data_IF_816223923792
#
_entry.id   IF_816223923792
#
_cell.length_a   1.000
_cell.length_b   1.000
_cell.length_c   1.000
_cell.angle_alpha   90.00
_cell.angle_beta   90.00
_cell.angle_gamma   90.00
#
_symmetry.space_group_name_H-M   'P 1'
#
loop_
_entity.id
_entity.type
_entity.pdbx_description
1 polymer ?
#
# COMPACT_ATOMS: atom_id res chain seq x y z
N UNK A 1 -0.10 9.32 33.74
CA UNK A 1 0.73 9.25 32.69
C UNK A 1 -0.32 8.49 31.45
N UNK A 2 -0.78 9.64 30.68
CA UNK A 2 -1.61 8.92 29.47
C UNK A 2 -0.53 8.33 28.36
N UNK A 3 -1.39 6.82 28.24
CA UNK A 3 -0.73 6.24 27.50
C UNK A 3 -0.09 7.08 26.05
N UNK A 4 0.67 6.39 25.26
CA UNK A 4 0.81 7.64 24.01
C UNK A 4 -0.21 6.70 23.10
N UNK A 5 -0.97 7.76 22.55
CA UNK A 5 -2.06 8.06 21.90
C UNK A 5 -1.71 6.63 20.65
N UNK A 6 -2.77 5.91 20.35
CA UNK A 6 -2.53 4.64 19.86
C UNK A 6 -2.25 5.09 18.29
N UNK A 7 -1.43 4.52 17.79
CA UNK A 7 -0.55 4.81 16.51
C UNK A 7 -1.22 3.62 15.60
N UNK A 8 -2.21 3.27 15.60
CA UNK A 8 -3.55 3.06 14.46
C UNK A 8 -4.76 4.17 14.80
N UNK A 9 -5.19 4.39 15.86
CA UNK A 9 -6.06 5.46 15.67
C UNK A 9 -5.54 6.75 15.04
N UNK A 10 -4.09 7.33 15.02
CA UNK A 10 -3.45 8.22 14.59
C UNK A 10 -3.04 7.82 13.33
N UNK A 11 -3.02 7.10 12.74
CA UNK A 11 -2.29 6.60 11.31
C UNK A 11 -4.18 6.64 10.69
N UNK A 12 -5.28 5.89 11.44
CA UNK A 12 -6.71 6.27 10.70
C UNK A 12 -7.35 8.01 10.86
N UNK A 13 -7.06 8.82 11.90
CA UNK A 13 -7.57 9.62 11.74
C UNK A 13 -6.78 11.19 10.48
N UNK A 14 -5.60 9.99 10.72
CA UNK A 14 -4.86 10.97 9.41
C UNK A 14 -5.18 10.02 8.33
N UNK A 15 -5.54 9.69 7.35
CA UNK A 15 -5.97 8.73 6.37
C UNK A 15 -7.08 9.55 6.24
N UNK A 16 -8.49 9.83 7.40
CA UNK A 16 -9.39 10.18 7.08
C UNK A 16 -9.44 11.78 6.86
N UNK A 17 -8.86 12.21 7.08
CA UNK A 17 -8.47 14.04 6.80
C UNK A 17 -7.78 14.08 5.27
N UNK A 18 -7.19 13.25 4.92
CA UNK A 18 -6.91 13.24 3.77
C UNK A 18 -7.68 12.71 2.76
N UNK A 19 -8.44 11.62 2.95
CA UNK A 19 -9.58 11.12 2.60
C UNK A 19 -10.94 12.37 2.25
N UNK A 20 -11.08 12.93 2.36
CA UNK A 20 -11.90 14.02 3.11
C UNK A 20 -10.82 15.41 2.18
N UNK A 21 -9.75 15.32 1.71
CA UNK A 21 -9.26 16.13 0.89
C UNK A 21 -9.44 15.82 -0.61
N UNK A 22 -9.31 14.30 -0.68
CA UNK A 22 -8.87 13.56 -1.98
C UNK A 22 -11.04 13.54 -2.41
N UNK A 23 -11.64 13.60 -1.86
CA UNK A 23 -12.78 12.90 -2.28
C UNK A 23 -13.38 14.16 -3.54
N UNK A 24 -12.91 14.94 -3.51
CA UNK A 24 -13.34 15.89 -4.80
C UNK A 24 -12.43 15.58 -5.84
N UNK A 25 -11.82 14.87 -5.79
CA UNK A 25 -10.95 14.40 -7.32
C UNK A 25 -11.89 12.91 -7.57
N UNK A 26 -12.83 12.37 -6.83
CA UNK A 26 -13.44 11.25 -7.06
C UNK A 26 -14.16 11.13 -8.13
N UNK A 27 -14.17 12.07 -8.90
CA UNK A 27 -15.69 11.73 -10.61
C UNK A 27 -13.83 11.54 -11.75
N UNK A 28 -12.66 12.57 -11.39
CA UNK A 28 -11.60 12.42 -12.28
C UNK A 28 -11.28 10.85 -11.73
N UNK A 29 -11.09 10.54 -10.74
CA UNK A 29 -10.69 8.85 -10.30
C UNK A 29 -11.71 7.45 -11.54
N UNK A 30 -12.68 8.21 -11.18
CA UNK A 30 -13.61 7.11 -11.74
C UNK A 30 -13.33 7.45 -13.22
N UNK A 31 -13.22 8.24 -14.27
CA UNK A 31 -12.90 8.19 -15.27
C UNK A 31 -11.76 7.62 -15.48
N UNK A 32 -10.77 8.02 -14.88
CA UNK A 32 -9.11 7.79 -15.27
C UNK A 32 -9.37 5.67 -14.90
N UNK A 33 -9.74 4.99 -14.09
CA UNK A 33 -10.08 3.81 -13.98
C UNK A 33 -10.56 3.15 -15.64
N UNK A 34 -11.70 3.55 -16.02
CA UNK A 34 -12.29 3.47 -17.30
C UNK A 34 -11.27 2.98 -18.12
N UNK A 35 -9.76 3.85 -18.42
CA UNK A 35 -8.81 3.44 -19.23
C UNK A 35 -7.83 2.61 -18.65
N UNK A 36 -8.19 2.00 -17.37
CA UNK A 36 -7.24 0.76 -17.12
C UNK A 36 -6.84 -0.46 -17.27
N UNK A 37 -6.16 -1.00 -17.35
CA UNK A 37 -6.14 -2.93 -18.38
C UNK A 37 -6.76 -3.39 -16.96
N UNK A 38 -7.33 -4.59 -16.99
CA UNK A 38 -7.80 -5.46 -16.53
C UNK A 38 -6.96 -6.04 -15.37
N UNK A 39 -7.82 -6.04 -14.46
CA UNK A 39 -6.67 -6.52 -12.74
C UNK A 39 -6.30 -7.71 -12.87
N UNK A 40 -4.71 -8.02 -12.45
CA UNK A 40 -4.42 -8.60 -12.56
C UNK A 40 -4.92 -9.92 -11.54
N UNK A 41 -5.02 -11.49 -11.56
CA UNK A 41 -5.49 -12.09 -10.59
C UNK A 41 -4.47 -12.89 -9.20
N UNK A 42 -4.51 -11.77 -8.46
CA UNK A 42 -3.80 -11.43 -7.49
C UNK A 42 -4.31 -12.33 -6.37
N UNK A 43 -5.55 -13.33 -5.83
CA UNK A 43 -5.82 -14.16 -5.16
C UNK A 43 -6.08 -15.46 -5.78
N UNK A 44 -5.95 -15.89 -7.45
CA UNK A 44 -5.20 -16.89 -7.43
C UNK A 44 -3.73 -17.15 -7.62
N UNK A 45 -2.96 -16.48 -8.15
CA UNK A 45 -1.07 -16.64 -7.81
C UNK A 45 -1.09 -16.85 -6.62
N UNK A 46 -1.31 -16.70 -5.47
CA UNK A 46 -1.80 -16.89 -3.75
C UNK A 46 -2.12 -18.47 -3.84
N UNK A 47 -3.30 -18.53 -4.30
CA UNK A 47 -4.31 -20.11 -4.10
C UNK A 47 -3.73 -21.19 -5.07
N UNK A 48 -3.77 -20.66 -6.15
CA UNK A 48 -3.83 -21.78 -6.97
C UNK A 48 -2.30 -22.28 -7.42
N UNK A 49 -0.91 -21.76 -6.71
CA UNK A 49 0.36 -21.93 -6.60
C UNK A 49 0.55 -22.83 -6.43
N UNK A 50 0.97 -24.12 -6.53
CA UNK A 50 2.12 -25.52 -6.48
C UNK A 50 3.25 -25.60 -5.76
N UNK A 51 3.74 -24.10 -5.53
CA UNK A 51 4.92 -23.97 -4.61
C UNK A 51 4.71 -23.09 -3.22
N UNK A 52 5.27 -22.39 -2.37
CA UNK A 52 5.62 -21.54 -1.63
C UNK A 52 4.99 -20.30 -2.36
N UNK A 53 3.71 -19.73 -2.20
CA UNK A 53 3.60 -17.59 -2.86
C UNK A 53 3.92 -17.04 -1.64
N UNK A 54 4.72 -16.47 -1.90
CA UNK A 54 4.74 -15.14 -1.56
C UNK A 54 4.55 -14.00 -1.86
N UNK A 55 3.66 -13.15 -0.44
CA UNK A 55 3.85 -11.61 -0.96
C UNK A 55 4.86 -10.83 -0.23
N UNK A 56 5.92 -10.24 -1.80
CA UNK A 56 7.01 -9.19 -1.39
C UNK A 56 6.76 -8.02 -0.66
N UNK A 57 6.73 -7.34 0.33
CA UNK A 57 6.28 -6.15 0.67
C UNK A 57 7.38 -4.94 0.03
N UNK A 58 7.25 -3.79 -1.15
CA UNK A 58 8.49 -2.88 -0.60
C UNK A 58 7.52 -1.49 0.50
N UNK A 59 8.77 -1.78 1.67
CA UNK A 59 8.80 -0.80 2.53
C UNK A 59 9.95 -0.03 3.01
N UNK A 60 9.48 1.33 2.95
CA UNK A 60 10.73 2.63 2.93
C UNK A 60 10.99 2.53 4.64
N UNK A 61 9.90 2.65 5.51
CA UNK A 61 10.03 2.74 7.29
C UNK A 61 8.76 2.29 7.69
N UNK A 62 8.60 1.89 8.29
CA UNK A 62 7.63 1.56 10.11
C UNK A 62 7.34 2.38 11.09
N UNK A 63 6.85 2.83 11.66
CA UNK A 63 6.74 3.10 13.21
C UNK A 63 7.18 2.53 14.16
N UNK A 64 7.24 0.56 13.93
CA UNK A 64 7.91 0.05 15.19
C UNK A 64 9.34 -0.27 14.46
N UNK A 65 10.00 -0.18 13.34
CA UNK A 65 11.13 -0.48 13.11
C UNK A 65 11.86 0.94 12.89
N UNK A 66 11.32 2.01 12.30
CA UNK A 66 12.11 3.11 11.87
C UNK A 66 12.22 3.12 10.37
N UNK A 67 13.25 3.74 10.03
CA UNK A 67 13.52 3.77 8.70
C UNK A 67 14.36 2.33 8.50
N UNK A 68 14.00 1.87 7.26
CA UNK A 68 13.86 0.02 6.73
C UNK A 68 14.84 0.30 5.63
N UNK A 69 14.74 1.03 4.67
CA UNK A 69 15.36 1.33 3.52
C UNK A 69 15.27 2.73 2.87
N UNK A 70 15.98 3.41 3.26
CA UNK A 70 15.70 4.77 3.07
C UNK A 70 15.85 5.55 1.65
N UNK A 71 17.21 4.97 0.64
CA UNK A 71 16.80 5.07 -0.32
C UNK A 71 16.20 3.87 -1.36
N UNK A 72 15.00 3.64 -1.28
CA UNK A 72 13.93 2.70 -1.74
C UNK A 72 13.55 3.45 -2.90
N UNK A 73 14.13 3.04 -4.33
CA UNK A 73 13.99 2.84 -5.40
C UNK A 73 12.91 1.55 -5.95
N UNK A 74 11.69 1.93 -5.72
CA UNK A 74 10.45 0.96 -5.56
C UNK A 74 10.74 -0.49 -6.85
N UNK A 75 10.94 0.56 -8.49
CA UNK A 75 11.00 -0.29 -9.50
C UNK A 75 11.90 -0.72 -9.62
N UNK A 76 13.26 -0.85 -9.11
CA UNK A 76 14.25 -1.97 -9.19
C UNK A 76 14.30 -2.69 -8.23
N UNK A 77 13.27 -2.69 -7.23
CA UNK A 77 12.84 -3.29 -5.92
C UNK A 77 11.93 -4.13 -6.19
N UNK A 78 10.82 -4.01 -6.96
CA UNK A 78 9.72 -4.86 -7.70
C UNK A 78 10.54 -5.95 -8.35
N UNK A 79 11.16 -5.37 -9.90
CA UNK A 79 12.05 -6.45 -10.51
C UNK A 79 12.84 -7.45 -9.93
N UNK A 80 13.68 -7.13 -8.55
CA UNK A 80 14.22 -8.16 -8.30
C UNK A 80 13.59 -9.32 -6.97
N UNK A 81 11.76 -9.24 -7.18
CA UNK A 81 11.31 -9.28 -6.71
C UNK A 81 10.33 -10.90 -7.35
N UNK A 82 9.97 -10.37 -7.94
CA UNK A 82 9.92 -10.83 -10.04
C UNK A 82 10.43 -12.32 -10.66
#
# INVERSE_FOLDING_TARGET
>A
VNAPEDILERIVATKSREVDVLRKHLSELRTGVEDTPPPRNFSGCLRDSNSVAVIAEIKRCSPGAGPIRPDLDPLRLARSYE
#
